data_IF_165910203206
#
_entry.id   IF_165910203206
#
_cell.length_a   1.000
_cell.length_b   1.000
_cell.length_c   1.000
_cell.angle_alpha   90.00
_cell.angle_beta   90.00
_cell.angle_gamma   90.00
#
_symmetry.space_group_name_H-M   'P 1'
#
loop_
_entity.id
_entity.type
_entity.pdbx_description
1 polymer ?
#
# COMPACT_ATOMS: atom_id res chain seq x y z
N UNK A 1 -7.24 18.33 25.53
CA UNK A 1 -6.22 16.94 25.67
C UNK A 1 -6.52 15.98 24.92
N UNK A 2 -6.66 16.22 23.89
CA UNK A 2 -7.20 15.02 22.63
C UNK A 2 -6.52 14.02 21.70
N UNK A 3 -4.75 14.60 22.38
CA UNK A 3 -4.21 14.48 20.88
C UNK A 3 -3.26 12.61 21.77
N UNK A 4 -3.57 12.22 22.81
CA UNK A 4 -3.14 11.11 23.62
C UNK A 4 -3.53 9.80 22.67
N UNK A 5 -5.03 9.78 22.90
CA UNK A 5 -6.03 8.56 22.21
C UNK A 5 -6.01 8.11 20.71
N UNK A 6 -5.30 9.17 19.66
CA UNK A 6 -5.48 9.36 18.25
C UNK A 6 -4.75 8.95 17.81
N UNK A 7 -3.11 9.08 18.50
CA UNK A 7 -1.59 8.11 17.67
C UNK A 7 -1.90 6.56 18.55
N UNK A 8 -2.61 6.69 19.99
CA UNK A 8 -2.37 5.36 20.22
C UNK A 8 -3.30 4.24 19.09
N UNK A 9 -4.42 4.67 18.89
CA UNK A 9 -5.61 3.95 17.76
C UNK A 9 -4.27 3.48 16.46
N UNK A 10 -3.55 4.47 15.85
CA UNK A 10 -2.74 4.04 14.56
C UNK A 10 -1.85 3.35 14.86
N UNK A 11 -0.54 3.75 16.09
CA UNK A 11 0.18 3.01 16.60
C UNK A 11 -0.18 1.26 16.43
N UNK A 12 -1.92 1.35 17.23
CA UNK A 12 -1.80 -0.03 17.71
C UNK A 12 -2.38 -1.14 16.20
N UNK A 13 -3.02 -0.15 15.40
CA UNK A 13 -3.10 -0.59 14.36
C UNK A 13 -2.04 -1.36 13.12
N UNK A 14 -1.08 -0.40 13.62
CA UNK A 14 0.25 -0.68 12.79
C UNK A 14 1.13 -1.99 13.66
N UNK A 15 0.74 -1.93 14.71
CA UNK A 15 1.27 -3.43 15.18
C UNK A 15 1.10 -4.18 14.59
N UNK A 16 -0.47 -4.33 14.71
CA UNK A 16 -1.30 -5.65 13.93
C UNK A 16 -0.80 -5.73 12.41
N UNK A 17 -0.78 -4.98 12.16
CA UNK A 17 -0.23 -4.56 10.68
C UNK A 17 0.77 -5.67 10.24
N UNK A 18 1.89 -4.93 10.87
CA UNK A 18 2.83 -5.87 11.20
C UNK A 18 3.21 -7.32 11.10
N UNK A 19 2.32 -7.68 12.31
CA UNK A 19 2.34 -8.99 12.85
C UNK A 19 1.48 -9.95 11.16
N UNK A 20 0.92 -9.53 10.02
CA UNK A 20 -0.18 -9.74 9.02
C UNK A 20 1.41 -10.29 8.30
N UNK A 21 0.97 -11.38 7.33
CA UNK A 21 2.20 -12.20 6.25
C UNK A 21 1.39 -11.27 5.55
N UNK A 22 2.42 -11.54 4.33
CA UNK A 22 2.41 -10.44 2.77
C UNK A 22 1.28 -10.65 2.38
N UNK A 23 0.77 -12.00 1.97
CA UNK A 23 -0.57 -11.65 1.20
C UNK A 23 -2.01 -10.93 2.22
N UNK A 24 -1.68 -11.07 3.33
CA UNK A 24 -2.83 -10.47 4.65
C UNK A 24 -2.48 -9.09 4.39
N UNK A 25 -1.72 -8.45 4.36
CA UNK A 25 -0.57 -7.39 3.96
C UNK A 25 -1.81 -6.58 2.81
N UNK A 26 -1.58 -7.51 1.49
CA UNK A 26 -1.85 -7.09 0.47
C UNK A 26 -3.85 -7.04 0.37
N UNK A 27 -4.00 -8.40 0.90
CA UNK A 27 -5.51 -8.10 0.94
C UNK A 27 -5.98 -7.30 1.91
N UNK A 28 -5.58 -6.82 2.92
CA UNK A 28 -5.69 -5.72 3.31
C UNK A 28 -5.87 -4.33 2.93
N UNK A 29 -4.77 -3.96 2.16
CA UNK A 29 -5.14 -2.58 1.22
C UNK A 29 -5.96 -2.66 0.25
N UNK A 30 -6.23 -3.77 -0.46
CA UNK A 30 -7.42 -4.02 -1.43
C UNK A 30 -8.56 -3.83 -0.64
N UNK A 31 -8.71 -4.38 0.38
CA UNK A 31 -10.19 -4.19 1.36
C UNK A 31 -10.33 -2.94 1.88
N UNK A 32 -9.51 -2.51 2.30
CA UNK A 32 -9.36 -1.14 2.59
C UNK A 32 -9.63 0.08 1.35
N UNK A 33 -9.37 -0.42 0.46
CA UNK A 33 -9.16 0.29 -1.15
C UNK A 33 -10.74 0.05 -1.37
N UNK A 34 -11.55 -1.19 -1.55
CA UNK A 34 -12.59 -1.45 -2.07
C UNK A 34 -14.01 -0.61 -0.81
N UNK A 35 -13.85 -0.79 0.33
CA UNK A 35 -14.50 -0.06 1.32
C UNK A 35 -14.57 1.46 1.58
N UNK A 36 -13.17 2.35 1.41
CA UNK A 36 -13.01 3.25 1.86
C UNK A 36 -12.20 4.03 0.50
N UNK A 37 -12.09 3.16 -0.30
CA UNK A 37 -11.20 3.93 -1.44
C UNK A 37 -11.98 5.00 -2.13
N UNK A 38 -12.93 5.47 -2.48
CA UNK A 38 -13.85 6.47 -2.82
C UNK A 38 -13.90 8.03 -2.07
N UNK A 39 -13.86 7.26 -0.23
CA UNK A 39 -13.79 8.67 0.55
C UNK A 39 -12.12 8.87 0.87
N UNK A 40 -11.16 7.47 0.67
CA UNK A 40 -9.59 8.19 1.54
C UNK A 40 -8.84 7.85 0.30
N UNK A 41 -9.30 9.24 -1.06
CA UNK A 41 -8.43 9.66 -2.12
C UNK A 41 -6.82 10.39 -1.48
N UNK A 42 -6.02 9.28 -1.51
CA UNK A 42 -4.41 9.95 -1.43
C UNK A 42 -4.58 11.41 -2.15
N UNK A 43 -3.91 12.49 -1.60
CA UNK A 43 -3.75 13.62 -2.43
C UNK A 43 -2.86 13.41 -3.59
N UNK A 44 -3.22 13.81 -4.56
CA UNK A 44 -2.33 13.46 -6.20
C UNK A 44 -1.23 14.03 -5.42
N UNK A 45 0.23 13.55 -6.13
CA UNK A 45 1.26 13.78 -5.91
C UNK A 45 1.60 14.93 -7.11
N UNK A 46 2.64 16.18 -6.82
CA UNK A 46 2.63 17.00 -7.94
C UNK A 46 3.01 16.32 -9.55
N UNK A 47 2.48 16.95 -10.30
CA UNK A 47 2.67 16.56 -11.21
C UNK A 47 4.59 15.76 -11.71
N UNK A 48 5.47 15.65 -11.38
CA UNK A 48 6.43 15.41 -11.52
C UNK A 48 6.19 13.69 -10.57
N UNK A 49 5.65 13.59 -10.13
CA UNK A 49 5.90 12.70 -8.92
C UNK A 49 4.78 11.86 -9.61
N UNK A 50 3.82 12.48 -10.36
CA UNK A 50 2.61 11.37 -10.31
C UNK A 50 3.41 10.58 -11.99
N UNK A 51 4.48 11.19 -12.56
CA UNK A 51 4.65 10.46 -13.64
C UNK A 51 5.62 9.65 -13.63
N UNK A 52 6.51 9.96 -12.37
CA UNK A 52 7.30 8.87 -11.91
C UNK A 52 6.45 7.59 -11.33
N UNK A 53 5.36 7.91 -10.36
CA UNK A 53 4.02 6.98 -10.28
C UNK A 53 3.75 6.22 -11.46
N UNK A 54 3.01 6.71 -12.17
CA UNK A 54 2.83 6.27 -13.20
C UNK A 54 3.96 5.69 -14.06
N UNK A 55 4.87 5.76 -14.45
CA UNK A 55 5.91 5.02 -14.89
C UNK A 55 6.55 3.75 -14.04
N UNK A 56 6.14 3.20 -12.84
CA UNK A 56 5.97 2.14 -11.92
C UNK A 56 5.12 1.42 -11.72
N UNK A 57 3.69 1.94 -12.35
CA UNK A 57 2.67 0.94 -12.15
C UNK A 57 2.85 0.63 -13.81
N UNK A 58 3.04 1.47 -14.99
CA UNK A 58 3.14 0.61 -16.27
C UNK A 58 4.07 -0.31 -16.23
N UNK A 59 5.52 -0.32 -15.35
CA UNK A 59 6.48 -1.67 -15.44
C UNK A 59 5.27 -2.69 -14.85
N UNK A 60 4.79 -2.54 -14.00
CA UNK A 60 3.90 -3.63 -13.35
C UNK A 60 3.11 -3.89 -14.32
N UNK A 61 2.21 -3.31 -14.87
CA UNK A 61 0.99 -3.87 -15.82
C UNK A 61 1.80 -4.61 -16.72
N UNK A 62 2.45 -4.20 -17.35
CA UNK A 62 3.30 -5.08 -18.22
C UNK A 62 3.74 -6.53 -18.41
N UNK A 63 3.52 -6.93 -17.09
CA UNK A 63 3.88 -8.12 -16.54
C UNK A 63 2.38 -9.11 -16.33
N UNK A 64 3.12 -10.40 -16.52
CA UNK A 64 1.77 -11.29 -16.26
C UNK A 64 1.49 -11.12 -14.95
N UNK A 65 0.34 -11.77 -15.08
CA UNK A 65 -0.33 -11.89 -13.01
C UNK A 65 0.30 -12.49 -12.04
N UNK A 66 1.25 -13.46 -12.70
CA UNK A 66 1.92 -13.94 -11.62
C UNK A 66 3.15 -13.05 -11.34
N UNK A 67 3.79 -12.58 -11.78
CA UNK A 67 4.94 -11.23 -11.78
C UNK A 67 4.17 -10.54 -11.31
N UNK A 68 2.87 -9.76 -11.43
CA UNK A 68 2.50 -8.97 -10.59
C UNK A 68 2.34 -9.07 -9.27
N UNK A 69 1.51 -10.30 -8.96
CA UNK A 69 1.31 -10.50 -7.58
C UNK A 69 2.85 -10.72 -6.77
N UNK A 70 3.70 -11.45 -7.72
CA UNK A 70 5.00 -11.27 -7.09
C UNK A 70 5.93 -9.77 -6.50
N UNK A 71 5.82 -9.30 -7.54
CA UNK A 71 6.36 -8.32 -7.10
C UNK A 71 5.86 -6.70 -6.17
N UNK A 72 4.31 -7.24 -5.99
CA UNK A 72 3.64 -6.79 -4.70
C UNK A 72 4.05 -7.15 -3.58
N UNK A 73 4.11 -8.44 -3.40
CA UNK A 73 4.60 -9.30 -2.74
C UNK A 73 6.41 -9.16 -2.01
N UNK A 74 7.37 -8.86 -3.09
CA UNK A 74 8.59 -8.59 -2.99
C UNK A 74 8.42 -7.13 -2.95
N UNK A 75 7.83 -6.23 -3.11
CA UNK A 75 7.73 -4.77 -2.44
C UNK A 75 7.56 -4.70 -0.64
N UNK A 76 6.58 -5.28 -0.19
CA UNK A 76 5.88 -5.76 1.09
C UNK A 76 6.84 -6.22 2.05
N UNK A 77 7.48 -7.33 1.46
CA UNK A 77 8.84 -8.22 1.85
C UNK A 77 10.22 -7.39 1.54
N UNK A 78 10.27 -5.98 1.73
CA UNK A 78 11.33 -5.26 1.03
C UNK A 78 12.33 -6.20 0.69
N UNK A 79 12.33 -7.04 -0.19
CA UNK A 79 12.82 -7.74 -1.37
C UNK A 79 13.96 -6.99 -2.24
N UNK A 80 15.12 -7.29 -2.42
CA UNK A 80 16.29 -6.01 -3.45
C UNK A 80 16.12 -6.64 -4.67
N UNK A 81 14.92 -5.86 -5.04
CA UNK A 81 14.91 -6.40 -6.85
C UNK A 81 15.00 -4.45 -7.39
N UNK A 82 14.88 -4.48 -8.81
CA UNK A 82 14.47 -3.04 -9.46
C UNK A 82 13.42 -2.36 -9.07
N UNK A 83 12.25 -3.02 -9.54
CA UNK A 83 11.01 -2.46 -8.90
C UNK A 83 10.98 -2.00 -7.24
N UNK A 84 11.09 -2.94 -6.29
CA UNK A 84 11.01 -2.44 -4.98
C UNK A 84 12.23 -1.26 -4.61
N UNK A 85 13.37 -0.96 -5.14
CA UNK A 85 14.21 0.01 -5.17
C UNK A 85 13.39 1.23 -5.80
N UNK A 86 13.19 1.35 -6.87
CA UNK A 86 12.31 2.02 -7.56
C UNK A 86 11.07 2.79 -6.53
N UNK A 87 10.36 2.04 -6.30
CA UNK A 87 9.23 1.83 -5.34
C UNK A 87 10.00 2.72 -3.89
N UNK A 88 11.06 2.12 -3.58
CA UNK A 88 12.13 2.98 -1.99
C UNK A 88 12.11 4.64 -2.26
N UNK A 89 12.98 4.77 -3.32
CA UNK A 89 12.86 6.04 -3.69
C UNK A 89 11.73 6.76 -3.61
N UNK A 90 10.10 6.59 -3.89
CA UNK A 90 9.58 7.36 -4.19
C UNK A 90 9.09 8.02 -2.67
N UNK A 91 8.33 9.60 -2.91
CA UNK A 91 8.41 10.00 -1.45
C UNK A 91 7.57 9.38 -0.74
N UNK A 92 6.62 9.63 0.43
CA UNK A 92 5.77 8.38 1.63
C UNK A 92 4.38 9.03 0.49
N UNK A 93 4.37 10.34 0.49
CA UNK A 93 2.65 10.46 -0.88
C UNK A 93 2.84 9.60 -2.07
N UNK A 94 3.67 9.87 -2.62
CA UNK A 94 3.72 9.08 -3.86
C UNK A 94 3.68 7.31 -3.68
N UNK A 95 4.03 6.74 -2.76
CA UNK A 95 4.30 5.39 -2.36
C UNK A 95 2.97 5.01 -1.74
N UNK A 96 1.92 5.76 -1.55
CA UNK A 96 0.90 5.17 -1.04
C UNK A 96 -0.44 5.63 -1.88
N UNK A 97 0.09 6.85 -3.13
CA UNK A 97 -0.29 7.08 -4.69
C UNK A 97 -0.23 5.71 -5.60
N UNK A 98 1.25 4.71 -5.23
CA UNK A 98 1.50 3.71 -6.18
C UNK A 98 0.37 2.58 -5.94
N UNK A 99 0.05 2.44 -4.88
CA UNK A 99 -0.79 1.48 -4.31
C UNK A 99 -2.14 1.51 -4.56
N UNK A 100 -2.92 2.98 -4.74
CA UNK A 100 -4.27 3.03 -4.91
C UNK A 100 -4.06 2.88 -6.13
N UNK A 101 -2.81 3.31 -7.18
CA UNK A 101 -3.03 3.02 -8.60
C UNK A 101 -2.81 1.74 -8.95
N UNK A 102 -2.14 0.74 -8.25
CA UNK A 102 -2.32 -1.06 -8.07
C UNK A 102 -3.99 -1.11 -8.10
N UNK A 103 -4.68 -0.66 -7.30
CA UNK A 103 -6.11 -1.04 -6.71
C UNK A 103 -6.82 -0.89 -8.11
N UNK A 104 -6.79 0.44 -8.49
CA UNK A 104 -7.10 0.94 -9.85
C UNK A 104 -7.14 -0.03 -10.82
N UNK A 105 -5.81 -0.49 -10.77
CA UNK A 105 -5.74 -1.02 -12.10
C UNK A 105 -6.21 -2.72 -11.42
N UNK A 106 -6.39 -2.82 -10.71
CA UNK A 106 -7.57 -4.46 -10.31
C UNK A 106 -8.49 -4.51 -10.60
N UNK A 107 -9.23 -3.27 -10.44
CA UNK A 107 -11.06 -3.15 -10.87
C UNK A 107 -10.85 -2.43 -12.59
N UNK A 108 -9.73 -2.50 -13.07
CA UNK A 108 -9.93 -2.08 -14.37
C UNK A 108 -9.57 -3.74 -14.88
N UNK A 109 -8.89 -4.57 -14.41
CA UNK A 109 -8.46 -5.38 -14.96
C UNK A 109 -7.03 -5.78 -15.28
N UNK A 110 -6.31 -4.60 -15.24
CA UNK A 110 -5.22 -4.74 -15.63
C UNK A 110 -3.72 -4.91 -14.64
N UNK A 111 -4.34 -5.05 -13.81
CA UNK A 111 -3.52 -5.37 -12.44
C UNK A 111 -4.27 -6.80 -11.94
N UNK A 112 -3.55 -8.17 -11.32
CA UNK A 112 -4.00 -9.10 -10.86
C UNK A 112 -5.40 -8.84 -10.19
N UNK A 113 -6.09 -9.22 -10.20
CA UNK A 113 -7.03 -8.91 -9.26
C UNK A 113 -7.51 -9.87 -8.03
N UNK A 114 -7.75 -9.04 -7.28
CA UNK A 114 -8.51 -10.10 -5.62
C UNK A 114 -9.37 -11.27 -5.71
N UNK A 115 -8.52 -12.59 -5.50
CA UNK A 115 -9.33 -14.01 -6.04
C UNK A 115 -10.77 -14.17 -5.61
N UNK A 116 -11.98 -14.11 -6.26
CA UNK A 116 -13.42 -14.57 -5.35
C UNK A 116 -13.21 -15.56 -4.10
N UNK A 117 -12.56 -16.31 -4.31
CA UNK A 117 -12.31 -17.16 -3.16
C UNK A 117 -11.46 -17.17 -2.03
N UNK A 118 -10.92 -15.31 -2.16
CA UNK A 118 -9.88 -15.20 -0.67
C UNK A 118 -10.98 -14.90 0.22
N UNK A 119 -11.10 -15.49 1.47
CA UNK A 119 -11.09 -15.68 2.68
C UNK A 119 -10.52 -14.44 3.72
N UNK A 120 -10.64 -13.60 3.76
CA UNK A 120 -9.80 -12.99 4.73
C UNK A 120 -9.54 -13.57 6.15
N UNK A 121 -9.09 -13.48 6.89
CA UNK A 121 -8.19 -13.97 8.04
C UNK A 121 -9.24 -13.34 9.45
N UNK A 122 -9.36 -13.65 10.48
CA UNK A 122 -9.95 -12.45 11.76
C UNK A 122 -8.88 -11.80 12.14
N UNK A 123 -7.98 -11.57 11.88
CA UNK A 123 -6.66 -10.75 12.16
C UNK A 123 -7.16 -10.03 10.94
N UNK A 124 -7.18 -10.02 10.11
CA UNK A 124 -7.03 -9.08 8.69
C UNK A 124 -8.71 -8.31 8.90
N UNK A 125 -9.35 -9.10 9.25
CA UNK A 125 -11.17 -8.74 9.21
C UNK A 125 -10.80 -7.65 10.94
N UNK A 126 -10.53 -7.88 11.78
CA UNK A 126 -10.30 -7.56 12.95
C UNK A 126 -9.22 -6.15 12.64
N UNK A 127 -8.86 -6.31 11.98
CA UNK A 127 -8.21 -4.75 11.92
C UNK A 127 -8.66 -4.01 10.81
N UNK A 128 -9.00 -4.45 9.66
CA UNK A 128 -10.18 -3.76 9.14
C UNK A 128 -11.16 -3.00 9.52
N UNK A 129 -12.21 -3.64 10.68
CA UNK A 129 -13.04 -3.21 11.35
C UNK A 129 -12.69 -1.73 12.05
N UNK A 130 -11.15 -1.90 12.55
CA UNK A 130 -10.57 -1.41 13.44
C UNK A 130 -10.29 -0.31 12.49
N UNK A 131 -9.76 -0.15 11.47
CA UNK A 131 -9.17 0.66 10.84
C UNK A 131 -10.89 1.83 9.80
N UNK A 132 -11.93 0.98 10.14
CA UNK A 132 -13.00 1.93 9.49
C UNK A 132 -13.54 2.51 11.04
N UNK A 133 -13.35 2.38 12.00
CA UNK A 133 -13.97 2.63 13.03
C UNK A 133 -12.82 4.14 13.36
N UNK A 134 -11.70 4.40 13.06
CA UNK A 134 -11.18 5.41 12.93
C UNK A 134 -11.66 6.86 12.54
N UNK A 135 -11.11 7.75 12.26
CA UNK A 135 -11.21 9.03 11.89
C UNK A 135 -10.67 9.07 10.61
N UNK A 136 -10.85 9.78 9.63
CA UNK A 136 -10.51 9.96 8.14
C UNK A 136 -8.75 10.59 8.05
N UNK A 137 -8.39 11.17 8.73
CA UNK A 137 -7.08 11.78 8.74
C UNK A 137 -6.33 10.64 9.52
N UNK A 138 -6.81 9.76 10.39
CA UNK A 138 -6.15 8.76 11.19
C UNK A 138 -6.02 6.95 10.40
N UNK A 139 -6.91 6.95 9.34
CA UNK A 139 -7.37 6.02 7.93
C UNK A 139 -6.15 6.34 7.13
N UNK A 140 -5.76 7.33 6.52
CA UNK A 140 -4.56 8.17 5.96
C UNK A 140 -3.57 8.10 6.53
N UNK A 141 -3.33 8.28 7.92
CA UNK A 141 -2.07 8.32 8.47
C UNK A 141 -1.31 6.42 8.70
N UNK A 142 -2.91 5.75 8.66
CA UNK A 142 -1.99 4.27 9.10
C UNK A 142 -2.00 3.75 7.71
N UNK A 143 -2.61 4.03 6.66
CA UNK A 143 -2.31 3.58 5.38
C UNK A 143 -0.67 4.28 4.89
N UNK A 144 -1.00 5.17 4.59
CA UNK A 144 0.77 5.70 4.58
C UNK A 144 2.16 4.97 5.55
N UNK A 145 1.78 5.46 6.41
CA UNK A 145 2.45 4.41 7.39
C UNK A 145 2.76 2.67 7.51
N UNK A 146 1.54 2.76 6.79
CA UNK A 146 1.51 0.90 6.62
C UNK A 146 2.58 0.45 5.01
N UNK A 147 3.07 1.36 4.23
CA UNK A 147 3.38 1.28 2.70
C UNK A 147 4.71 2.07 2.88
N UNK A 148 4.86 2.39 3.51
CA UNK A 148 6.11 3.49 3.98
C UNK A 148 7.38 2.54 4.09
N UNK A 149 7.55 1.72 5.30
CA UNK A 149 8.56 1.04 5.32
C UNK A 149 8.63 -0.15 4.40
N UNK A 150 7.94 -0.35 3.62
CA UNK A 150 7.83 -1.31 2.42
C UNK A 150 8.86 -0.82 1.06
N UNK A 151 9.56 -1.72 0.31
CA UNK A 151 10.35 -1.62 -0.64
C UNK A 151 12.19 -1.47 0.28
N UNK A 152 12.56 -1.84 -1.04
CA UNK A 152 14.29 -1.72 -0.57
C UNK A 152 14.86 -0.44 -0.44
N UNK A 153 15.88 -0.60 0.08
CA UNK A 153 16.78 0.94 0.25
C UNK A 153 17.37 0.88 -1.40
N UNK A 154 17.34 2.47 -2.24
CA UNK A 154 18.37 2.32 -2.69
C UNK A 154 19.53 2.30 -2.74
N UNK A 155 20.08 1.78 -3.82
CA UNK A 155 21.64 1.28 -4.23
C UNK A 155 22.70 2.67 -3.32
N UNK A 156 23.38 2.57 -2.81
CA UNK A 156 24.59 3.98 -2.12
C UNK A 156 25.51 3.73 -3.26
N UNK A 157 25.22 5.33 -3.96
CA UNK A 157 25.55 5.67 -4.93
C UNK A 157 24.83 6.75 -6.14
N UNK A 158 23.70 6.46 -5.90
CA UNK A 158 22.70 7.90 -6.42
C UNK A 158 22.75 9.06 -5.04
N UNK A 159 23.82 9.13 -4.96
CA UNK A 159 24.65 10.45 -4.58
C UNK A 159 24.20 11.55 -5.97
N UNK A 160 23.34 12.40 -6.08
CA UNK A 160 23.39 13.40 -6.92
C UNK A 160 24.56 15.07 -5.96
#
# INVERSE_FOLDING_TARGET
MTTGTSGQNVSGALGSYGSLSTDEKLALLWYVYTKMGTSVTPAAPGTAADEIVEGLFNQVKELSREEQLDVQRKIIESQDTLISREYGSLSQNSKLYFWYRLAQGMEAGTIVPMPDNYEPSGSVTGLLSQIEAMEFEQQITFLRDAVVGAGAEPKSGAEV
#
